data_IF_720213346897
#
_entry.id   IF_720213346897
#
_cell.length_a   1.000
_cell.length_b   1.000
_cell.length_c   1.000
_cell.angle_alpha   90.00
_cell.angle_beta   90.00
_cell.angle_gamma   90.00
#
_symmetry.space_group_name_H-M   'P 1'
#
loop_
_entity.id
_entity.type
_entity.pdbx_description
1 polymer ?
#
# COMPACT_ATOMS: atom_id res chain seq x y z
N UNK A 1 9.19 -3.32 -5.39
CA UNK A 1 10.33 -3.07 -4.78
C UNK A 1 10.08 -1.76 -3.86
N UNK A 2 11.08 -1.93 -2.88
CA UNK A 2 11.42 -0.60 -2.00
C UNK A 2 12.38 0.32 -2.55
N UNK A 3 12.39 1.49 -2.20
CA UNK A 3 13.78 2.06 -3.19
C UNK A 3 14.96 1.96 -2.66
N UNK A 4 15.10 1.79 -1.25
CA UNK A 4 16.80 1.23 -0.78
C UNK A 4 17.16 0.30 -1.82
N UNK A 5 16.34 -0.95 -1.62
CA UNK A 5 16.42 -2.30 -2.02
C UNK A 5 16.92 -2.05 -3.49
N UNK A 6 15.73 -1.50 -4.20
CA UNK A 6 15.87 -0.80 -5.81
C UNK A 6 17.61 0.04 -6.25
N UNK A 7 18.01 0.65 -4.87
CA UNK A 7 18.77 1.27 -5.12
C UNK A 7 20.35 0.50 -5.03
N UNK A 8 20.16 -1.13 -4.53
CA UNK A 8 21.04 -1.08 -3.47
C UNK A 8 21.71 -1.07 -2.31
N UNK A 9 20.79 -0.65 -1.45
CA UNK A 9 21.50 0.35 -0.52
C UNK A 9 21.65 -0.62 0.76
N UNK A 10 22.31 -0.91 1.67
CA UNK A 10 21.90 -1.31 2.89
C UNK A 10 20.54 -1.53 3.27
N UNK A 11 19.92 -2.74 4.05
CA UNK A 11 18.23 -2.01 3.87
C UNK A 11 17.90 -3.44 5.70
N UNK A 12 17.11 -2.65 6.12
CA UNK A 12 16.61 -3.61 7.10
C UNK A 12 15.31 -4.58 6.72
N UNK A 13 15.31 -5.93 5.99
CA UNK A 13 14.44 -6.78 5.70
C UNK A 13 12.99 -6.46 5.91
N UNK A 14 12.42 -5.93 7.71
CA UNK A 14 11.21 -6.06 8.01
C UNK A 14 11.15 -4.64 7.36
N UNK A 15 11.44 -3.24 7.34
CA UNK A 15 11.41 -2.17 6.62
C UNK A 15 10.62 -2.40 5.34
N UNK A 16 11.30 -3.40 4.44
CA UNK A 16 11.33 -3.82 3.20
C UNK A 16 9.52 -4.52 3.20
N UNK A 17 9.77 -5.60 4.23
CA UNK A 17 8.46 -6.32 4.36
C UNK A 17 6.84 -5.46 4.37
N UNK A 18 7.17 -4.09 5.07
CA UNK A 18 6.48 -3.49 5.49
C UNK A 18 6.05 -2.39 4.29
N UNK A 19 7.40 -2.49 2.95
CA UNK A 19 6.50 -1.46 1.87
C UNK A 19 5.79 -2.50 0.96
N UNK A 20 6.49 -3.74 0.58
CA UNK A 20 5.73 -5.17 0.48
C UNK A 20 4.38 -4.95 0.58
N UNK A 21 4.12 -5.12 1.98
CA UNK A 21 2.99 -4.72 2.39
C UNK A 21 1.81 -3.59 1.81
N UNK A 22 2.23 -2.25 1.79
CA UNK A 22 1.52 -1.54 1.79
C UNK A 22 1.19 -1.38 0.14
N UNK A 23 2.33 -1.93 -0.60
CA UNK A 23 2.14 -2.29 -2.92
C UNK A 23 0.97 -3.54 -2.57
N UNK A 24 1.28 -4.15 -1.89
CA UNK A 24 0.10 -5.69 -1.99
C UNK A 24 -1.62 -5.02 -1.58
N UNK A 25 -1.50 -3.84 -0.40
CA UNK A 25 -2.88 -4.02 0.19
C UNK A 25 -2.98 -3.04 -1.12
N UNK A 26 -2.49 -1.98 -1.75
CA UNK A 26 -2.98 -1.07 -2.95
C UNK A 26 -3.21 -2.07 -4.20
N UNK A 27 -2.72 -3.35 -4.32
CA UNK A 27 -2.53 -3.84 -5.16
C UNK A 27 -4.22 -4.94 -5.41
N UNK A 28 -4.54 -5.34 -4.12
CA UNK A 28 -5.47 -6.02 -4.19
C UNK A 28 -7.17 -5.34 -3.90
N UNK A 29 -6.92 -3.91 -3.56
CA UNK A 29 -8.26 -3.12 -3.79
C UNK A 29 -8.67 -2.93 -5.11
N UNK A 30 -7.65 -2.63 -5.72
CA UNK A 30 -7.53 -1.52 -6.94
C UNK A 30 -7.09 -2.53 -8.42
N UNK A 31 -6.27 -3.36 -7.95
CA UNK A 31 -6.40 -5.01 -8.86
C UNK A 31 -5.18 -4.34 -9.83
N UNK A 32 -4.35 -2.91 -9.26
CA UNK A 32 -3.45 -2.76 -10.51
C UNK A 32 -2.23 -2.57 -9.81
N UNK A 33 -0.85 -2.34 -9.79
CA UNK A 33 0.15 -2.21 -9.50
C UNK A 33 0.30 -0.01 -9.38
N UNK A 34 0.93 0.48 -7.99
CA UNK A 34 1.08 1.93 -7.57
C UNK A 34 1.64 2.58 -8.69
N UNK A 35 2.91 1.94 -9.29
CA UNK A 35 3.72 2.27 -9.55
C UNK A 35 4.73 1.42 -10.28
N UNK A 36 5.03 1.28 -11.91
CA UNK A 36 6.07 0.37 -12.40
C UNK A 36 7.21 0.10 -11.67
N UNK A 37 8.08 1.26 -11.35
CA UNK A 37 9.41 0.99 -10.83
C UNK A 37 9.52 1.78 -9.75
N UNK A 38 10.18 1.61 -8.19
CA UNK A 38 10.23 2.87 -7.60
C UNK A 38 11.68 3.61 -7.69
N UNK A 39 11.71 4.33 -9.04
CA UNK A 39 12.62 5.17 -9.91
C UNK A 39 12.30 6.49 -9.47
N UNK A 40 13.04 7.18 -9.30
CA UNK A 40 12.80 8.65 -9.54
C UNK A 40 12.71 9.45 -11.49
N UNK A 41 12.73 8.14 -12.45
CA UNK A 41 12.36 7.97 -13.87
C UNK A 41 10.46 7.71 -13.29
N UNK A 42 9.82 7.48 -12.84
CA UNK A 42 8.53 7.25 -12.74
C UNK A 42 7.85 8.56 -11.96
N UNK A 43 7.42 8.95 -12.68
CA UNK A 43 6.81 10.43 -11.87
C UNK A 43 5.79 10.10 -11.22
N UNK A 44 4.77 9.15 -11.00
CA UNK A 44 3.89 8.39 -9.85
C UNK A 44 4.57 7.97 -8.57
N UNK A 45 5.66 7.84 -8.79
CA UNK A 45 6.61 7.30 -7.69
C UNK A 45 6.95 9.00 -7.19
N UNK A 46 7.62 9.64 -7.88
CA UNK A 46 8.53 11.05 -7.31
C UNK A 46 7.07 11.58 -6.25
N UNK A 47 5.95 12.10 -7.23
CA UNK A 47 4.52 12.31 -6.51
C UNK A 47 4.34 12.12 -5.27
N UNK A 48 4.16 10.71 -5.22
CA UNK A 48 3.86 10.13 -3.89
C UNK A 48 5.29 10.09 -2.56
N UNK A 49 6.47 10.42 -3.55
CA UNK A 49 7.76 10.29 -2.48
C UNK A 49 7.45 11.94 -2.03
N UNK A 50 7.63 12.54 -2.95
CA UNK A 50 7.20 14.40 -2.42
C UNK A 50 6.15 14.33 -1.76
N UNK A 51 5.39 14.67 -1.78
CA UNK A 51 4.16 15.43 -1.67
C UNK A 51 2.93 13.98 -0.60
N UNK A 52 3.72 12.60 -0.50
CA UNK A 52 2.89 11.82 1.09
C UNK A 52 1.58 11.67 0.50
N UNK A 53 0.91 11.94 -1.14
CA UNK A 53 -0.53 11.52 -1.61
C UNK A 53 -0.60 10.81 -2.68
N UNK A 54 -1.59 10.25 -2.69
CA UNK A 54 -1.47 9.45 -4.00
C UNK A 54 -1.61 10.12 -5.24
N UNK A 55 -0.87 9.92 -6.42
CA UNK A 55 -1.15 10.71 -7.39
C UNK A 55 -2.49 10.79 -8.11
N UNK A 56 -2.89 12.38 -8.17
CA UNK A 56 -3.80 11.73 -9.17
C UNK A 56 -4.26 11.41 -10.80
N UNK A 57 -4.78 10.28 -10.16
CA UNK A 57 -4.95 8.96 -11.01
C UNK A 57 -6.11 9.63 -12.47
N UNK A 58 -5.81 9.28 -13.33
CA UNK A 58 -7.05 9.81 -14.15
C UNK A 58 -8.34 8.98 -14.34
N UNK A 59 -7.89 7.66 -13.39
CA UNK A 59 -9.06 6.36 -12.88
C UNK A 59 -9.66 6.44 -11.99
N UNK A 60 -10.88 6.46 -11.69
CA UNK A 60 -12.09 7.10 -10.29
C UNK A 60 -11.58 5.63 -9.31
N UNK A 61 -10.56 4.82 -9.54
CA UNK A 61 -11.02 3.65 -8.84
C UNK A 61 -10.11 4.37 -7.18
N UNK A 62 -9.47 5.18 -6.94
CA UNK A 62 -8.26 5.48 -5.92
C UNK A 62 -9.47 6.26 -5.06
N UNK A 63 -10.58 7.18 -5.34
CA UNK A 63 -11.83 7.90 -4.91
C UNK A 63 -12.70 6.79 -4.18
N UNK A 64 -12.85 5.63 -5.00
CA UNK A 64 -13.18 4.50 -4.23
C UNK A 64 -12.83 4.06 -2.99
N UNK A 65 -11.61 4.44 -2.35
CA UNK A 65 -11.26 3.94 -1.28
C UNK A 65 -10.73 4.67 -0.22
N UNK A 66 -11.42 4.34 1.27
CA UNK A 66 -11.43 5.06 2.19
C UNK A 66 -10.03 5.39 2.80
N UNK A 67 -10.21 7.18 2.92
CA UNK A 67 -9.33 7.81 4.17
C UNK A 67 -8.10 7.18 4.74
N UNK A 68 -8.84 6.36 5.38
CA UNK A 68 -7.86 5.32 6.19
C UNK A 68 -7.21 4.46 5.95
N UNK A 69 -7.47 3.69 4.64
CA UNK A 69 -6.71 2.75 4.20
C UNK A 69 -5.53 3.61 3.03
N UNK A 70 -6.12 4.45 2.47
CA UNK A 70 -5.38 5.63 2.02
C UNK A 70 -4.23 5.91 2.74
N UNK A 71 -4.21 5.98 4.24
CA UNK A 71 -3.20 6.80 5.31
C UNK A 71 -2.21 5.59 5.69
N UNK A 72 -2.74 4.32 5.96
CA UNK A 72 -1.99 3.19 5.60
C UNK A 72 -1.70 2.89 5.17
N UNK A 73 -1.65 2.38 3.42
CA UNK A 73 -0.66 2.59 2.08
C UNK A 73 0.47 3.58 2.42
N UNK A 74 -0.04 5.11 2.76
CA UNK A 74 1.24 5.99 2.58
C UNK A 74 2.11 5.67 3.49
N UNK A 75 1.71 5.39 4.96
CA UNK A 75 2.30 5.00 5.99
C UNK A 75 3.43 3.99 5.58
N UNK A 76 2.88 2.83 5.48
CA UNK A 76 3.51 1.87 4.96
C UNK A 76 4.88 1.66 3.93
N UNK A 77 4.40 2.62 2.84
CA UNK A 77 5.41 3.16 1.81
C UNK A 77 6.21 4.72 1.81
N UNK A 78 6.13 5.30 3.28
CA UNK A 78 6.82 6.11 3.22
C UNK A 78 8.43 5.91 3.44
N UNK A 79 9.03 6.95 3.54
CA UNK A 79 10.73 6.94 3.75
C UNK A 79 10.99 6.44 4.81
N UNK A 80 12.03 5.39 5.25
CA UNK A 80 12.61 4.53 6.28
C UNK A 80 12.53 4.98 7.45
N UNK A 81 12.72 6.60 7.03
CA UNK A 81 12.48 6.82 8.72
C UNK A 81 11.27 7.22 9.54
N UNK A 82 10.38 7.46 8.35
CA UNK A 82 9.01 8.01 8.61
C UNK A 82 7.63 6.82 8.66
N UNK A 83 8.44 5.39 8.07
CA UNK A 83 7.88 4.21 7.72
C UNK A 83 7.28 3.39 9.15
N UNK A 84 5.76 3.35 9.02
CA UNK A 84 5.25 2.70 10.02
C UNK A 84 5.90 1.13 10.01
N UNK A 85 6.27 0.39 11.21
CA UNK A 85 6.46 -1.17 11.13
C UNK A 85 5.26 -1.49 11.67
N UNK A 86 5.53 -2.79 11.15
CA UNK A 86 4.08 -3.49 11.27
C UNK A 86 3.55 -3.72 12.52
N UNK A 87 4.23 -3.75 13.70
CA UNK A 87 3.79 -4.04 15.00
C UNK A 87 2.59 -2.64 15.25
N UNK A 88 3.49 -1.15 14.93
CA UNK A 88 2.49 0.29 14.47
C UNK A 88 1.37 -0.13 13.97
N UNK A 89 1.54 -0.73 12.84
CA UNK A 89 0.15 -1.45 11.27
C UNK A 89 -0.70 -2.38 12.25
N UNK A 90 -0.21 -3.05 13.31
CA UNK A 90 -1.33 -4.20 14.11
C UNK A 90 -2.17 -3.67 15.25
N UNK A 91 -1.59 -2.45 15.70
CA UNK A 91 -2.06 -1.30 16.73
C UNK A 91 -2.91 -0.54 16.34
N UNK A 92 -2.79 -0.08 14.85
CA UNK A 92 -3.77 0.71 14.19
C UNK A 92 -5.39 0.34 14.67
N UNK A 93 -6.14 1.79 14.50
CA UNK A 93 -7.60 1.66 14.17
C UNK A 93 -8.30 0.84 13.11
N UNK A 94 -7.21 1.22 11.89
CA UNK A 94 -7.96 0.44 10.94
C UNK A 94 -7.95 -0.50 11.12
N UNK A 95 -6.82 -1.97 11.70
CA UNK A 95 -6.67 -3.03 11.57
C UNK A 95 -7.59 -3.99 12.27
N UNK A 96 -8.14 -3.11 13.67
CA UNK A 96 -8.61 -3.40 15.22
C UNK A 96 -10.31 -2.65 14.74
N UNK A 97 -10.62 -2.25 13.88
CA UNK A 97 -11.62 -1.36 13.81
C UNK A 97 -12.94 -2.84 13.57
N UNK A 98 -13.56 -2.86 14.19
CA UNK A 98 -15.11 -4.02 14.02
C UNK A 98 -15.73 -3.45 12.78
N UNK A 99 -15.18 -3.27 11.46
CA UNK A 99 -16.04 -3.12 10.74
C UNK A 99 -16.47 -4.33 10.60
N UNK A 100 -17.79 -4.32 10.38
CA UNK A 100 -18.80 -5.30 10.02
C UNK A 100 -18.95 -5.86 9.11
N UNK A 101 -17.88 -6.71 8.87
CA UNK A 101 -17.70 -7.72 7.92
C UNK A 101 -19.38 -8.87 7.90
N UNK A 102 -20.19 -8.07 6.84
CA UNK A 102 -21.24 -9.42 7.17
C UNK A 102 -20.54 -10.05 6.15
N UNK A 103 -20.34 -11.13 5.99
CA UNK A 103 -19.88 -11.90 5.08
C UNK A 103 -20.97 -12.32 3.91
N UNK A 104 -21.10 -11.41 2.64
CA UNK A 104 -21.84 -11.88 1.64
C UNK A 104 -21.27 -13.40 1.46
N UNK A 105 -22.20 -14.35 1.45
CA UNK A 105 -21.31 -15.51 0.84
C UNK A 105 -20.03 -15.51 0.09
N UNK A 106 -19.08 -16.48 0.50
CA UNK A 106 -18.01 -16.72 -0.09
C UNK A 106 -17.97 -17.30 -1.66
N UNK A 107 -17.69 -16.22 -2.58
CA UNK A 107 -17.61 -16.50 -3.76
C UNK A 107 -16.37 -17.54 -3.96
N UNK A 108 -17.14 -18.45 -3.96
CA UNK A 108 -16.50 -19.75 -4.64
C UNK A 108 -16.07 -19.32 -5.89
N UNK A 109 -14.52 -19.68 -6.18
CA UNK A 109 -14.30 -19.03 -7.49
C UNK A 109 -14.63 -20.30 -8.49
N UNK A 110 -15.13 -20.28 -9.46
CA UNK A 110 -15.72 -20.64 -10.46
C UNK A 110 -15.10 -22.22 -11.08
N UNK A 111 -14.03 -22.52 -10.70
CA UNK A 111 -12.94 -23.81 -11.04
C UNK A 111 -13.79 -25.33 -9.81
N UNK A 112 -14.95 -24.76 -8.71
CA UNK A 112 -15.24 -25.54 -7.82
C UNK A 112 -16.33 -25.96 -7.98
N UNK A 113 -17.34 -25.45 -9.32
CA UNK A 113 -18.62 -26.09 -9.39
C UNK A 113 -18.61 -27.15 -10.58
#
# INVERSE_FOLDING_TARGET
MAPEQYNGLPYDGRQIDAWSLGASIYTTLNGDVLFEAPDSNDSLFRIFMEEGTFPPNEDEDIDGMDQETKNVIISLMSPVETRWSLEILLRSEWMNDPHSYTPSFPILPKWRA
#
